data_IF_954715997011
#
_entry.id   IF_954715997011
#
_cell.length_a   1.000
_cell.length_b   1.000
_cell.length_c   1.000
_cell.angle_alpha   90.00
_cell.angle_beta   90.00
_cell.angle_gamma   90.00
#
_symmetry.space_group_name_H-M   'P 1'
#
loop_
_entity.id
_entity.type
_entity.pdbx_description
1 polymer ?
#
# COMPACT_ATOMS: atom_id res chain seq x y z
N UNK A 1 -17.73 -4.56 -15.44
CA UNK A 1 -16.64 -4.44 -17.13
C UNK A 1 -15.57 -3.36 -16.06
N UNK A 2 -14.24 -3.91 -16.45
CA UNK A 2 -12.89 -3.38 -15.66
C UNK A 2 -12.64 -1.79 -16.26
N UNK A 3 -12.35 -0.83 -15.56
CA UNK A 3 -12.14 0.18 -16.19
C UNK A 3 -11.03 0.81 -15.69
N UNK A 4 -9.65 0.69 -16.57
CA UNK A 4 -8.45 1.42 -16.06
C UNK A 4 -8.28 2.51 -15.02
N UNK A 5 -7.73 2.87 -14.45
CA UNK A 5 -7.34 4.09 -14.26
C UNK A 5 -6.95 5.16 -15.11
N UNK A 6 -7.40 5.99 -15.60
CA UNK A 6 -6.95 6.97 -16.16
C UNK A 6 -6.72 8.34 -15.67
N UNK A 7 -7.21 8.62 -14.56
CA UNK A 7 -6.62 9.72 -14.20
C UNK A 7 -6.66 9.45 -12.35
N UNK A 8 -5.16 9.97 -11.93
CA UNK A 8 -5.15 9.42 -10.33
C UNK A 8 -4.89 10.61 -9.59
N UNK A 9 -5.65 11.60 -8.52
CA UNK A 9 -5.52 12.72 -7.66
C UNK A 9 -4.76 12.54 -6.78
N UNK A 10 -3.74 12.64 -6.79
CA UNK A 10 -2.89 12.71 -5.43
C UNK A 10 -2.68 13.56 -4.24
N UNK A 11 -2.43 13.00 -2.59
CA UNK A 11 -3.10 13.79 -1.48
C UNK A 11 -1.73 13.50 -1.09
N UNK A 12 -1.67 14.98 0.20
CA UNK A 12 -0.41 14.65 1.24
C UNK A 12 -1.50 15.25 2.38
N UNK A 13 -1.33 14.21 3.33
CA UNK A 13 -2.06 14.68 4.34
C UNK A 13 -3.74 15.08 4.29
N UNK A 14 -4.23 14.63 3.27
CA UNK A 14 -5.77 15.34 2.34
C UNK A 14 -5.65 16.70 1.83
N UNK A 15 -4.89 16.96 1.85
CA UNK A 15 -4.25 18.54 0.55
C UNK A 15 -4.28 17.72 -0.78
N UNK A 16 -4.96 18.30 -1.60
CA UNK A 16 -4.75 18.17 -2.85
C UNK A 16 -3.35 18.44 -3.57
N UNK A 17 -2.10 17.10 -4.45
CA UNK A 17 -1.00 18.05 -4.45
C UNK A 17 -1.16 18.37 -5.79
N UNK A 18 -1.97 17.31 -6.68
CA UNK A 18 -1.90 16.99 -7.65
C UNK A 18 -2.28 15.92 -8.69
N UNK A 19 -2.06 15.45 -10.13
CA UNK A 19 -2.51 14.24 -10.63
C UNK A 19 -1.36 13.60 -11.50
N UNK A 20 -1.66 12.38 -11.67
CA UNK A 20 -1.19 11.17 -12.50
C UNK A 20 -1.93 10.58 -13.95
N UNK A 21 -1.35 10.87 -15.00
CA UNK A 21 -2.48 10.12 -15.63
C UNK A 21 -1.42 9.69 -16.49
N UNK A 22 -1.85 8.22 -17.15
CA UNK A 22 -1.54 7.37 -18.58
C UNK A 22 -0.87 8.39 -19.29
N UNK A 23 0.37 8.31 -19.91
CA UNK A 23 1.06 8.92 -21.24
C UNK A 23 1.11 8.18 -22.13
N UNK A 24 2.03 7.65 -22.39
CA UNK A 24 2.45 6.73 -23.60
C UNK A 24 2.98 4.97 -22.74
N UNK A 25 3.12 4.06 -23.77
CA UNK A 25 2.96 3.03 -23.12
C UNK A 25 2.55 2.82 -21.71
N UNK A 26 4.07 2.64 -21.10
CA UNK A 26 3.91 2.47 -19.85
C UNK A 26 4.76 3.86 -18.92
N UNK A 27 4.48 5.10 -19.41
CA UNK A 27 4.90 6.40 -19.00
C UNK A 27 3.87 6.94 -18.46
N UNK A 28 3.92 7.60 -17.28
CA UNK A 28 3.00 8.52 -17.17
C UNK A 28 3.10 9.91 -16.83
N UNK A 29 1.80 10.94 -17.07
CA UNK A 29 2.37 12.14 -16.74
C UNK A 29 1.63 12.90 -15.42
N UNK A 30 2.69 13.63 -14.74
CA UNK A 30 2.12 14.26 -13.41
C UNK A 30 2.39 16.13 -13.17
N UNK A 31 0.94 16.10 -12.72
CA UNK A 31 1.12 18.31 -12.75
C UNK A 31 0.48 18.32 -11.52
N UNK A 32 1.28 19.36 -10.69
CA UNK A 32 0.74 19.84 -9.32
C UNK A 32 -0.51 20.70 -9.63
N UNK A 33 -1.30 20.52 -8.59
CA UNK A 33 -2.64 21.46 -8.32
C UNK A 33 -1.60 22.96 -7.97
N UNK A 34 -2.58 24.08 -8.50
CA UNK A 34 -1.86 25.40 -8.74
C UNK A 34 -1.94 25.86 -7.35
N UNK A 35 -2.75 25.56 -6.69
CA UNK A 35 -2.44 25.90 -4.90
C UNK A 35 -1.97 25.53 -4.39
N UNK A 36 -1.37 24.23 -4.72
CA UNK A 36 0.00 23.49 -3.99
C UNK A 36 1.19 23.64 -4.33
N UNK A 37 1.43 24.07 -5.81
CA UNK A 37 2.75 24.77 -6.77
C UNK A 37 2.86 26.09 -5.36
N UNK A 38 1.43 27.16 -5.29
CA UNK A 38 2.14 28.36 -4.41
C UNK A 38 2.48 28.17 -2.94
N UNK A 39 1.95 27.38 -2.19
CA UNK A 39 1.96 27.09 -0.91
C UNK A 39 2.11 25.82 -0.54
N UNK A 40 2.02 24.46 -1.00
CA UNK A 40 2.99 23.51 -0.72
C UNK A 40 3.89 23.14 0.03
N UNK A 41 4.10 22.00 0.00
CA UNK A 41 5.50 21.46 0.45
C UNK A 41 6.30 20.57 -0.77
N UNK A 42 7.68 20.76 -0.58
CA UNK A 42 8.19 20.25 -1.56
C UNK A 42 8.23 18.01 -1.62
N UNK A 43 7.53 17.43 -2.34
CA UNK A 43 7.50 16.31 -1.71
C UNK A 43 8.24 15.24 -2.66
N UNK A 44 9.11 15.81 -3.34
CA UNK A 44 10.53 15.18 -4.54
C UNK A 44 11.60 16.43 -5.49
N UNK A 45 12.48 17.30 -4.22
CA UNK A 45 12.77 18.25 -4.71
C UNK A 45 13.33 18.22 -5.93
N UNK A 46 13.96 17.00 -6.10
CA UNK A 46 15.24 17.24 -7.08
C UNK A 46 14.51 16.35 -8.49
N UNK A 47 13.42 15.26 -8.13
CA UNK A 47 12.45 14.37 -9.71
C UNK A 47 11.01 15.69 -9.97
N UNK A 48 10.63 15.88 -9.03
CA UNK A 48 9.68 16.96 -9.34
C UNK A 48 9.45 18.43 -8.63
N UNK A 49 10.66 18.85 -8.90
CA UNK A 49 10.49 20.33 -8.06
C UNK A 49 8.79 21.01 -8.21
N UNK A 50 8.63 21.80 -7.30
CA UNK A 50 7.15 22.26 -7.10
C UNK A 50 6.91 23.54 -8.20
N UNK A 51 6.54 23.30 -9.14
CA UNK A 51 6.21 23.91 -10.82
C UNK A 51 4.84 23.32 -11.27
N UNK A 52 4.74 24.66 -12.09
CA UNK A 52 3.15 24.51 -12.78
C UNK A 52 3.28 23.79 -14.29
N UNK A 53 4.28 23.47 -14.38
CA UNK A 53 4.67 22.48 -15.68
C UNK A 53 4.28 20.53 -15.51
N UNK A 54 3.82 20.51 -17.06
CA UNK A 54 3.42 19.09 -16.62
C UNK A 54 4.79 18.14 -16.66
N UNK A 55 5.08 17.16 -15.81
CA UNK A 55 6.03 16.16 -16.00
C UNK A 55 6.12 14.79 -16.37
N UNK A 56 6.84 14.67 -17.35
CA UNK A 56 6.86 13.83 -18.21
C UNK A 56 7.72 12.64 -17.94
N UNK A 57 7.23 11.17 -17.40
CA UNK A 57 8.60 10.29 -17.28
C UNK A 57 9.40 9.80 -17.78
N UNK A 58 8.51 9.87 -19.07
CA UNK A 58 9.53 9.21 -20.40
C UNK A 58 10.41 10.03 -20.91
N UNK A 59 10.66 10.86 -20.15
CA UNK A 59 11.95 11.95 -20.16
C UNK A 59 12.28 12.22 -18.86
N UNK A 60 12.11 11.45 -17.40
CA UNK A 60 13.41 11.04 -16.41
C UNK A 60 14.07 10.01 -16.81
N UNK A 61 15.88 10.10 -15.74
CA UNK A 61 16.19 8.95 -16.06
C UNK A 61 15.68 7.75 -14.96
N UNK A 62 14.85 7.02 -15.16
CA UNK A 62 14.45 6.13 -13.91
C UNK A 62 14.71 4.38 -14.21
N UNK A 63 15.14 4.05 -13.22
CA UNK A 63 14.85 2.46 -13.52
C UNK A 63 13.52 1.88 -13.64
N UNK A 64 13.29 1.28 -14.43
CA UNK A 64 11.72 1.16 -15.04
C UNK A 64 11.39 -0.49 -13.94
N UNK A 65 12.39 -0.83 -13.95
CA UNK A 65 11.81 -2.35 -13.21
C UNK A 65 11.65 -1.89 -11.47
N UNK A 66 12.03 -0.32 -11.29
CA UNK A 66 12.16 -0.64 -9.67
C UNK A 66 10.58 0.37 -9.42
N UNK A 67 10.18 1.16 -10.52
CA UNK A 67 9.71 2.48 -10.26
C UNK A 67 8.33 1.99 -11.23
N UNK A 68 7.69 1.10 -11.70
CA UNK A 68 7.04 0.98 -12.78
C UNK A 68 6.53 1.85 -13.91
N UNK A 69 7.34 3.01 -13.79
CA UNK A 69 7.44 4.17 -14.97
C UNK A 69 6.60 5.52 -14.10
N UNK A 70 6.82 5.09 -13.00
CA UNK A 70 6.61 6.31 -12.17
C UNK A 70 7.58 7.10 -11.40
N UNK A 71 7.31 8.75 -11.14
CA UNK A 71 8.34 8.99 -9.95
C UNK A 71 8.26 8.15 -9.19
N UNK A 72 9.61 8.22 -8.35
CA UNK A 72 10.31 7.57 -6.91
C UNK A 72 9.10 7.75 -5.57
N UNK A 73 8.55 9.19 -5.21
CA UNK A 73 7.69 9.51 -4.35
C UNK A 73 6.85 8.88 -4.38
N UNK A 74 6.12 8.47 -5.61
CA UNK A 74 4.96 7.87 -5.85
C UNK A 74 5.28 6.35 -6.11
N UNK A 75 6.15 5.73 -6.61
CA UNK A 75 6.31 4.45 -6.70
C UNK A 75 6.60 4.14 -4.95
N UNK A 76 7.08 4.53 -4.13
CA UNK A 76 7.08 4.37 -2.91
C UNK A 76 5.78 3.88 -2.51
N UNK A 77 4.97 4.11 -2.76
CA UNK A 77 3.55 3.68 -2.00
C UNK A 77 3.28 2.55 -2.77
N UNK A 78 3.66 2.06 -3.78
CA UNK A 78 3.34 0.68 -4.76
C UNK A 78 3.73 -0.13 -3.23
N UNK A 79 2.64 -1.32 -3.32
CA UNK A 79 2.55 -2.58 -2.80
C UNK A 79 3.92 -3.63 -2.83
N UNK A 80 4.38 -3.85 -1.77
CA UNK A 80 5.97 -4.56 -1.69
C UNK A 80 5.57 -6.39 -2.93
N UNK A 81 6.28 -7.18 -2.82
CA UNK A 81 5.87 -8.18 -3.26
C UNK A 81 4.65 -9.01 -2.63
N UNK A 82 4.73 -8.98 -1.05
CA UNK A 82 3.44 -9.94 -0.43
C UNK A 82 2.02 -8.71 -0.96
N UNK A 83 1.95 -7.31 -0.76
CA UNK A 83 0.89 -6.99 -0.75
C UNK A 83 0.27 -6.76 -2.43
N UNK A 84 1.71 -6.63 -3.11
CA UNK A 84 1.46 -7.46 -5.08
C UNK A 84 0.40 -8.71 -5.34
N UNK A 85 1.29 -9.47 -4.53
CA UNK A 85 0.60 -11.03 -4.52
C UNK A 85 -0.84 -10.95 -4.02
N UNK A 86 -1.58 -10.33 -2.81
CA UNK A 86 -2.58 -10.09 -2.23
C UNK A 86 -3.67 -8.90 -3.95
N UNK A 87 -3.30 -7.80 -4.09
CA UNK A 87 -4.01 -7.38 -5.27
C UNK A 87 -4.02 -8.39 -6.40
N UNK A 88 -3.49 -8.66 -6.99
CA UNK A 88 -3.22 -9.87 -7.92
C UNK A 88 -4.44 -10.98 -8.00
N UNK A 89 -4.44 -10.90 -6.46
CA UNK A 89 -5.86 -12.55 -6.21
C UNK A 89 -6.64 -11.33 -5.83
N UNK A 90 -7.06 -10.60 -5.23
CA UNK A 90 -8.32 -9.65 -5.45
C UNK A 90 -8.49 -9.32 -7.01
N UNK A 91 -7.93 -9.10 -7.46
CA UNK A 91 -8.13 -9.02 -9.23
C UNK A 91 -8.68 -10.21 -10.02
N UNK A 92 -8.19 -11.26 -9.56
CA UNK A 92 -8.60 -12.31 -9.71
C UNK A 92 -9.99 -12.57 -9.31
N UNK A 93 -10.52 -12.64 -8.39
CA UNK A 93 -11.68 -12.49 -8.00
C UNK A 93 -12.59 -11.60 -8.88
N UNK A 94 -12.37 -10.49 -8.86
CA UNK A 94 -13.28 -9.63 -9.56
C UNK A 94 -13.04 -9.99 -11.50
N UNK A 95 -12.27 -10.94 -11.90
CA UNK A 95 -11.98 -11.24 -13.10
C UNK A 95 -11.55 -10.66 -14.06
N UNK A 96 -10.68 -9.65 -13.35
CA UNK A 96 -9.65 -8.59 -13.84
C UNK A 96 -8.06 -9.32 -14.39
N UNK A 97 -7.87 -9.63 -15.71
CA UNK A 97 -6.44 -10.15 -16.11
C UNK A 97 -5.60 -9.12 -14.85
N UNK A 98 -4.82 -9.99 -14.58
CA UNK A 98 -3.53 -8.95 -13.98
C UNK A 98 -2.40 -8.25 -14.52
N UNK A 99 -2.32 -8.46 -16.55
CA UNK A 99 -1.42 -7.92 -17.59
C UNK A 99 -2.40 -6.68 -18.05
N UNK A 100 -3.61 -6.63 -17.15
CA UNK A 100 -4.52 -5.43 -17.78
C UNK A 100 -4.15 -4.41 -16.66
N UNK A 101 -3.97 -4.46 -15.25
CA UNK A 101 -3.33 -3.73 -14.32
C UNK A 101 -1.98 -2.63 -14.19
N UNK A 102 -2.48 -0.94 -14.24
CA UNK A 102 -1.58 -0.59 -14.22
C UNK A 102 -0.74 0.02 -13.16
N UNK A 103 0.02 0.82 -13.05
CA UNK A 103 0.91 1.54 -12.19
C UNK A 103 -0.32 2.03 -11.12
N UNK A 104 -0.75 3.05 -11.88
CA UNK A 104 -2.12 3.67 -11.15
C UNK A 104 -3.25 2.95 -10.45
N UNK A 105 -3.82 1.88 -10.97
CA UNK A 105 -4.76 1.11 -10.51
C UNK A 105 -4.05 0.51 -9.41
N UNK A 106 -2.70 -0.10 -8.97
CA UNK A 106 -2.36 -0.44 -8.02
C UNK A 106 -1.74 0.71 -7.16
N UNK A 107 -1.54 1.85 -7.63
CA UNK A 107 -2.01 2.95 -6.38
C UNK A 107 -3.52 3.47 -6.25
N UNK A 108 -4.38 3.48 -7.35
CA UNK A 108 -5.64 3.52 -6.33
C UNK A 108 -6.33 2.26 -5.85
N UNK A 109 -5.88 1.12 -5.93
CA UNK A 109 -6.35 -0.28 -4.75
C UNK A 109 -5.21 0.17 -3.28
N UNK A 110 -4.37 0.57 -3.48
CA UNK A 110 -3.89 1.44 -2.33
C UNK A 110 -4.82 2.51 -1.29
N UNK A 111 -5.04 3.69 -2.12
CA UNK A 111 -5.80 4.44 -1.98
C UNK A 111 -5.51 5.00 -0.63
N UNK A 112 -6.19 4.92 0.77
CA UNK A 112 -5.40 5.34 1.84
C UNK A 112 -4.51 4.64 2.70
N UNK A 113 -4.19 3.36 2.26
CA UNK A 113 -3.62 2.34 2.98
C UNK A 113 -2.23 2.27 2.82
N UNK A 114 -1.59 3.40 2.14
CA UNK A 114 0.04 3.42 2.12
C UNK A 114 0.57 3.72 3.46
N UNK A 115 1.98 2.97 3.80
CA UNK A 115 2.43 3.98 5.11
C UNK A 115 3.02 4.95 4.91
N UNK A 116 3.23 5.74 4.11
CA UNK A 116 2.62 7.00 3.61
C UNK A 116 2.00 8.29 4.10
N UNK A 117 2.34 9.38 3.77
CA UNK A 117 1.72 10.48 4.02
C UNK A 117 0.63 10.62 2.81
N UNK A 118 1.00 10.02 1.37
CA UNK A 118 0.33 9.93 0.19
C UNK A 118 -0.97 9.48 0.01
N UNK A 119 -2.11 9.87 0.02
CA UNK A 119 -3.06 9.21 -0.29
C UNK A 119 -3.61 9.31 -2.16
N UNK A 120 -4.37 8.28 -2.51
CA UNK A 120 -4.63 8.20 -3.67
C UNK A 120 -6.00 8.44 -4.02
N UNK A 121 -7.27 9.12 -4.97
CA UNK A 121 -8.22 8.77 -5.52
C UNK A 121 -8.23 8.55 -6.84
N UNK A 122 -8.58 7.62 -7.98
CA UNK A 122 -10.29 6.72 -6.36
C UNK A 122 -9.65 5.84 -6.07
N UNK A 123 -10.03 5.43 -5.15
CA UNK A 123 -10.09 4.59 -3.98
C UNK A 123 -10.90 3.20 -4.71
N UNK A 124 -9.89 1.91 -4.91
CA UNK A 124 -10.40 0.69 -5.87
C UNK A 124 -10.24 -0.56 -4.85
N UNK A 125 -9.40 -0.19 -4.26
CA UNK A 125 -9.58 -1.26 -3.17
C UNK A 125 -10.96 -1.52 -1.98
N UNK A 126 -10.59 -2.69 -1.59
CA UNK A 126 -11.88 -3.16 -0.49
C UNK A 126 -11.90 -2.01 0.72
N UNK A 127 -13.23 -1.41 0.79
CA UNK A 127 -13.01 -0.39 1.42
C UNK A 127 -12.93 -0.57 3.37
N UNK A 128 -12.45 0.33 3.99
CA UNK A 128 -12.39 0.38 5.45
C UNK A 128 -13.89 0.92 6.02
N UNK A 129 -14.99 0.15 6.15
CA UNK A 129 -15.96 0.53 6.61
C UNK A 129 -16.73 1.09 8.33
N UNK A 130 -15.39 0.25 8.83
CA UNK A 130 -15.65 0.45 10.61
C UNK A 130 -14.32 -0.48 10.59
N UNK A 131 -13.72 -0.03 11.80
CA UNK A 131 -12.83 -0.59 12.61
C UNK A 131 -13.14 -2.35 13.27
N UNK A 132 -13.16 -2.91 12.45
CA UNK A 132 -13.02 -4.79 12.85
C UNK A 132 -12.51 -4.75 13.97
N UNK A 133 -12.91 -5.81 14.58
CA UNK A 133 -12.04 -6.42 15.47
C UNK A 133 -11.02 -8.11 14.72
N UNK A 134 -9.93 -7.90 14.60
CA UNK A 134 -8.89 -9.30 14.03
C UNK A 134 -8.57 -10.08 14.89
N UNK A 135 -8.93 -11.15 14.30
CA UNK A 135 -8.41 -12.66 15.24
C UNK A 135 -6.91 -12.57 14.27
N UNK A 136 -5.89 -12.08 15.19
CA UNK A 136 -4.90 -12.23 14.67
C UNK A 136 -3.64 -14.21 14.46
N UNK A 137 -4.97 -14.75 14.79
CA UNK A 137 -4.67 -15.97 15.05
C UNK A 137 -4.92 -16.43 13.25
N UNK A 138 -5.78 -16.15 13.07
CA UNK A 138 -6.67 -16.13 11.73
C UNK A 138 -6.11 -15.65 10.39
N UNK A 139 -5.71 -14.26 11.10
CA UNK A 139 -4.63 -13.42 9.98
C UNK A 139 -3.29 -13.91 9.60
N UNK A 140 -2.79 -14.60 10.81
CA UNK A 140 -1.22 -14.99 10.47
C UNK A 140 -1.50 -16.08 10.13
N UNK A 141 -2.20 -17.19 10.03
CA UNK A 141 -2.34 -18.04 8.56
C UNK A 141 -2.88 -17.43 7.27
N UNK A 142 -3.60 -16.80 7.47
CA UNK A 142 -4.19 -16.30 5.76
C UNK A 142 -3.09 -15.42 4.99
N UNK A 143 -1.66 -15.06 5.41
CA UNK A 143 -0.33 -14.09 5.38
C UNK A 143 0.34 -15.28 5.26
N UNK A 144 1.17 -16.38 5.69
CA UNK A 144 1.30 -17.42 5.51
C UNK A 144 0.85 -18.48 3.98
N UNK A 145 -0.64 -18.39 3.96
CA UNK A 145 -0.81 -19.22 2.65
C UNK A 145 -0.41 -18.01 1.41
N UNK A 146 -0.55 -16.57 1.90
CA UNK A 146 -0.57 -15.60 1.08
C UNK A 146 0.90 -15.88 -0.11
N UNK A 147 1.28 -16.09 1.07
CA UNK A 147 3.01 -15.99 1.06
C UNK A 147 3.52 -17.00 -0.09
N UNK A 148 2.97 -18.42 0.59
CA UNK A 148 2.92 -19.39 -0.50
C UNK A 148 2.18 -19.86 -1.65
N UNK A 149 2.13 -18.66 -2.02
CA UNK A 149 1.58 -18.63 -3.60
C UNK A 149 -0.11 -19.70 -3.60
N UNK A 150 -0.42 -20.20 -2.35
CA UNK A 150 -1.13 -20.87 -1.99
C UNK A 150 -3.13 -20.42 -2.00
N UNK A 151 -2.97 -18.37 -1.91
CA UNK A 151 -4.51 -17.89 -1.81
C UNK A 151 -5.40 -18.60 -2.25
N UNK A 152 -5.57 -19.23 -3.52
CA UNK A 152 -6.41 -20.26 -4.34
C UNK A 152 -6.78 -21.25 -3.32
N UNK A 153 -6.34 -21.46 -2.09
CA UNK A 153 -7.11 -22.49 -0.96
C UNK A 153 -7.46 -21.51 -0.29
N UNK A 154 -7.40 -20.57 -0.35
CA UNK A 154 -8.04 -19.59 0.78
C UNK A 154 -10.11 -19.52 0.95
N UNK A 155 -10.31 -20.10 2.13
CA UNK A 155 -11.72 -20.09 1.71
C UNK A 155 -12.35 -18.95 2.55
N UNK A 156 -12.64 -18.13 1.37
CA UNK A 156 -13.64 -17.27 1.56
C UNK A 156 -12.94 -15.88 1.43
N UNK A 157 -13.92 -14.88 0.20
CA UNK A 157 -13.79 -14.03 -0.09
C UNK A 157 -13.48 -12.80 1.12
N UNK A 158 -13.81 -13.44 2.38
CA UNK A 158 -13.84 -12.02 3.58
C UNK A 158 -12.40 -12.57 4.09
N UNK A 159 -11.99 -13.54 4.05
CA UNK A 159 -10.72 -13.89 4.76
C UNK A 159 -9.39 -12.94 3.64
N UNK A 160 -9.90 -13.14 2.86
CA UNK A 160 -8.27 -11.91 1.73
C UNK A 160 -9.27 -10.71 1.70
N UNK A 161 -10.44 -10.08 2.29
CA UNK A 161 -10.29 -8.87 2.30
C UNK A 161 -9.74 -8.17 3.83
N UNK A 162 -9.87 -9.22 4.55
CA UNK A 162 -9.41 -9.01 6.17
C UNK A 162 -8.00 -8.26 5.48
N UNK A 163 -6.96 -9.46 5.13
CA UNK A 163 -5.74 -9.46 5.16
C UNK A 163 -5.38 -8.08 4.04
N UNK A 164 -6.11 -8.00 3.02
CA UNK A 164 -6.07 -6.72 2.11
C UNK A 164 -5.90 -5.50 3.15
N UNK A 165 -7.02 -5.88 3.82
CA UNK A 165 -7.22 -4.05 4.98
C UNK A 165 -5.90 -4.05 5.64
N UNK A 166 -5.46 -4.81 6.24
CA UNK A 166 -4.62 -4.68 7.48
C UNK A 166 -2.99 -4.63 6.65
N UNK A 167 -2.80 -5.16 5.50
CA UNK A 167 -1.49 -4.99 4.76
C UNK A 167 -1.38 -4.59 3.74
N UNK A 168 -0.44 -3.64 3.51
CA UNK A 168 -0.44 -3.60 2.00
C UNK A 168 0.91 -3.10 1.58
N UNK A 169 1.90 -2.16 2.47
CA UNK A 169 3.44 -1.75 1.62
C UNK A 169 4.23 -0.66 2.92
N UNK A 170 4.64 -1.68 3.58
CA UNK A 170 6.26 -1.65 4.55
C UNK A 170 7.63 -1.78 3.83
N UNK A 171 7.06 -2.29 2.79
CA UNK A 171 8.30 -2.70 1.90
C UNK A 171 9.10 -3.51 2.35
N UNK A 172 10.16 -4.56 1.27
CA UNK A 172 10.36 -6.03 1.28
C UNK A 172 9.55 -7.27 1.18
N UNK A 173 10.30 -8.65 1.36
CA UNK A 173 9.19 -9.35 0.75
C UNK A 173 8.63 -10.45 1.77
N UNK A 174 8.55 -10.02 3.03
CA UNK A 174 8.68 -10.22 4.63
C UNK A 174 7.09 -10.24 4.59
N UNK A 175 5.76 -10.99 5.00
CA UNK A 175 4.64 -10.84 5.08
C UNK A 175 4.10 -10.02 6.04
N UNK A 176 3.24 -8.52 6.41
CA UNK A 176 3.64 -7.57 7.41
C UNK A 176 1.91 -7.03 7.30
N UNK A 177 2.11 -6.54 8.70
CA UNK A 177 0.22 -6.18 8.46
C UNK A 177 0.91 -4.60 9.54
N UNK A 178 0.10 -3.51 9.05
CA UNK A 178 -0.61 -2.14 10.04
C UNK A 178 -1.65 -2.75 10.75
N UNK A 179 -1.71 -2.67 12.02
CA UNK A 179 -2.81 -2.69 12.93
C UNK A 179 -2.65 -2.13 13.86
N UNK A 180 -4.24 -1.52 14.66
CA UNK A 180 -4.34 -0.82 15.57
C UNK A 180 -4.61 -2.23 16.66
N UNK A 181 -3.20 -0.92 17.78
CA UNK A 181 -3.52 -2.08 18.95
C UNK A 181 -3.88 -1.34 19.80
N UNK A 182 -5.33 -1.67 20.87
CA UNK A 182 -5.71 -1.55 22.50
C UNK A 182 -4.88 -2.36 23.36
N UNK A 183 -3.63 -1.85 24.27
CA UNK A 183 -2.95 -2.85 25.02
C UNK A 183 -3.64 -2.58 26.22
N UNK A 184 -4.87 -2.42 26.55
CA UNK A 184 -5.48 -2.22 28.09
C UNK A 184 -6.78 -3.56 27.59
N UNK A 185 -7.06 -3.87 26.81
CA UNK A 185 -8.19 -4.62 25.98
C UNK A 185 -7.62 -6.07 25.52
N UNK A 186 -6.41 -5.86 24.81
CA UNK A 186 -6.05 -6.66 23.79
C UNK A 186 -6.78 -6.79 22.77
N UNK A 187 -7.10 -5.74 22.35
CA UNK A 187 -7.51 -6.09 20.88
C UNK A 187 -7.47 -5.27 19.65
N UNK A 188 -7.05 -5.80 19.13
CA UNK A 188 -6.47 -5.66 17.45
C UNK A 188 -7.96 -5.18 16.26
N UNK A 189 -7.53 -4.54 15.70
CA UNK A 189 -8.06 -3.45 14.40
C UNK A 189 -7.30 -3.17 13.38
N UNK A 190 -8.27 -3.21 12.29
CA UNK A 190 -6.90 -2.79 10.69
C UNK A 190 -6.56 -1.66 11.03
N UNK A 191 -5.03 -1.32 10.83
CA UNK A 191 -4.39 0.01 11.20
C UNK A 191 -4.11 0.40 10.48
N UNK A 192 -5.35 0.80 9.34
CA UNK A 192 -4.93 1.93 8.13
C UNK A 192 -5.74 3.34 8.75
N UNK A 193 -5.15 4.38 7.96
CA UNK A 193 -6.11 5.25 8.63
C UNK A 193 -5.71 5.91 10.34
N UNK A 194 -6.97 6.48 10.46
CA UNK A 194 -6.79 7.08 12.09
C UNK A 194 -7.39 6.00 12.91
N UNK A 195 -7.04 5.78 14.07
CA UNK A 195 -7.45 4.92 14.91
C UNK A 195 -8.22 5.32 15.87
N UNK A 196 -9.42 4.82 16.52
CA UNK A 196 -10.09 4.93 17.66
C UNK A 196 -9.30 5.12 18.97
N UNK A 197 -9.71 6.14 19.85
CA UNK A 197 -8.78 6.24 21.20
C UNK A 197 -8.69 4.80 22.17
N UNK A 198 -7.36 5.11 22.40
CA UNK A 198 -6.71 3.87 23.23
C UNK A 198 -6.23 2.87 22.35
N UNK A 199 -6.13 2.52 20.85
CA UNK A 199 -5.57 2.38 19.95
C UNK A 199 -4.23 2.58 19.92
N UNK A 200 -3.06 2.14 19.09
CA UNK A 200 -1.48 2.36 19.05
C UNK A 200 -1.28 1.76 17.29
N UNK A 201 -0.87 2.51 16.20
CA UNK A 201 -0.37 1.78 15.19
C UNK A 201 0.46 1.13 15.50
N UNK A 202 0.87 -0.06 14.82
CA UNK A 202 1.56 -1.51 14.95
C UNK A 202 1.84 -1.95 13.63
N UNK A 203 3.12 -2.23 13.78
CA UNK A 203 3.98 -3.09 12.39
C UNK A 203 3.95 -4.51 13.14
N UNK A 204 3.03 -5.54 12.43
CA UNK A 204 3.24 -6.82 13.03
C UNK A 204 4.05 -7.33 11.36
N UNK A 205 4.59 -8.27 11.60
CA UNK A 205 6.02 -9.10 10.53
C UNK A 205 5.11 -10.69 10.90
N UNK A 206 4.73 -11.11 9.79
CA UNK A 206 4.66 -12.59 9.87
C UNK A 206 5.66 -13.42 9.60
N UNK A 207 6.25 -14.36 10.89
CA UNK A 207 7.32 -15.26 10.47
C UNK A 207 6.82 -16.64 9.36
N UNK A 208 7.28 -17.26 8.35
CA UNK A 208 7.68 -17.55 7.49
C UNK A 208 7.26 -19.46 8.16
N UNK A 209 6.56 -20.19 6.95
CA UNK A 209 6.41 -21.76 7.83
C UNK A 209 7.48 -21.84 8.37
N UNK A 210 7.86 -22.62 9.49
CA UNK A 210 9.07 -23.60 10.02
C UNK A 210 10.14 -22.38 10.35
N UNK A 211 9.88 -20.93 10.54
CA UNK A 211 10.73 -19.90 10.88
C UNK A 211 10.06 -18.99 12.39
N UNK A 212 9.05 -20.09 13.07
CA UNK A 212 8.63 -19.47 13.60
C UNK A 212 9.19 -18.48 15.24
N UNK A 213 10.48 -19.14 15.41
CA UNK A 213 11.31 -18.03 16.36
C UNK A 213 12.13 -16.81 15.82
N UNK A 214 12.02 -16.56 13.96
CA UNK A 214 12.67 -15.75 13.37
C UNK A 214 11.82 -14.23 14.06
N UNK A 215 10.94 -14.05 14.59
CA UNK A 215 9.95 -13.26 14.78
C UNK A 215 10.48 -12.63 16.36
N UNK A 216 10.88 -13.49 17.30
CA UNK A 216 11.53 -13.49 18.87
C UNK A 216 13.23 -13.19 18.28
N UNK A 217 13.63 -13.61 17.57
CA UNK A 217 15.26 -13.21 17.51
C UNK A 217 15.36 -11.93 17.12
N UNK A 218 14.39 -10.88 15.89
CA UNK A 218 14.49 -10.18 15.91
C UNK A 218 14.04 -8.90 17.05
N UNK A 219 12.70 -9.23 17.59
CA UNK A 219 12.42 -8.72 18.56
C UNK A 219 13.99 -8.27 19.77
N UNK A 220 14.71 -9.50 19.94
CA UNK A 220 15.47 -9.72 21.21
C UNK A 220 16.73 -8.55 20.67
N UNK A 221 16.99 -8.47 18.96
CA UNK A 221 18.39 -8.11 18.43
C UNK A 221 17.53 -6.02 18.79
N UNK A 222 16.10 -6.00 18.74
CA UNK A 222 15.62 -4.58 18.79
C UNK A 222 16.09 -4.03 20.49
N UNK A 223 14.96 -5.14 21.02
CA UNK A 223 15.80 -4.69 22.26
C UNK A 223 17.16 -4.49 22.57
N UNK A 224 18.18 -5.46 22.68
CA UNK A 224 19.89 -5.51 22.84
C UNK A 224 20.12 -3.62 21.95
N UNK A 225 19.54 -3.45 20.70
CA UNK A 225 20.40 -2.18 20.34
C UNK A 225 19.62 -0.48 21.01
N UNK A 226 18.56 -0.81 22.00
CA UNK A 226 18.32 0.03 22.25
C UNK A 226 18.94 0.41 23.90
N UNK A 227 19.59 -0.62 24.65
CA UNK A 227 20.08 -0.92 25.42
C UNK A 227 21.65 -0.32 25.63
#
# INVERSE_FOLDING_TARGET
MYERVVKLDVFLWGRHVGALAPDSGTHYVFQYDPAFVRDGVDIAPFMLPRRSEIYHTSTMEMPRNAFWGLPGVFADSLPDTFGNALINEWMKEQHIPTTAVSALDRLAYVGDRSMGALTFEPRRGPGVHKPTALDMRELTAEARLALNNRLGVMKGTEALREIIRVGTSAGGAQAKAVVGWNRKTDQFIAGAGDLPEGFEHWLVKFSPLGMEEAGEKEYDVHLKAKA
#
